data_IF_596395290949
#
_entry.id   IF_596395290949
#
_cell.length_a   1.000
_cell.length_b   1.000
_cell.length_c   1.000
_cell.angle_alpha   90.00
_cell.angle_beta   90.00
_cell.angle_gamma   90.00
#
_symmetry.space_group_name_H-M   'P 1'
#
loop_
_entity.id
_entity.type
_entity.pdbx_description
1 polymer ?
#
# COMPACT_ATOMS: atom_id res chain seq x y z
N UNK A 1 22.58 2.91 -13.02
CA UNK A 1 21.64 2.18 -12.57
C UNK A 1 20.66 1.43 -13.46
N UNK A 2 20.83 0.53 -14.33
CA UNK A 2 20.15 -1.15 -14.98
C UNK A 2 20.90 -1.65 -14.36
N UNK A 3 22.64 -1.79 -14.59
CA UNK A 3 23.47 -2.79 -13.92
C UNK A 3 23.31 -3.04 -12.23
N UNK A 4 23.16 -1.62 -11.79
CA UNK A 4 23.20 -1.76 -10.22
C UNK A 4 22.03 -2.64 -9.71
N UNK A 5 20.98 -2.66 -10.29
CA UNK A 5 19.57 -3.63 -10.47
C UNK A 5 19.71 -4.63 -9.91
N UNK A 6 20.67 -5.55 -11.29
CA UNK A 6 20.88 -6.62 -11.90
C UNK A 6 21.73 -6.91 -11.37
N UNK A 7 22.84 -6.07 -10.79
CA UNK A 7 24.13 -6.96 -9.78
C UNK A 7 23.25 -7.36 -8.18
N UNK A 8 22.72 -6.45 -8.07
CA UNK A 8 21.64 -7.04 -6.12
C UNK A 8 21.15 -8.22 -6.78
N UNK A 9 19.92 -8.38 -7.72
CA UNK A 9 19.36 -9.69 -8.03
C UNK A 9 20.23 -11.16 -8.41
N UNK A 10 21.58 -11.04 -8.55
CA UNK A 10 22.41 -11.61 -8.72
C UNK A 10 23.25 -11.97 -7.00
N UNK A 11 23.60 -10.98 -6.61
CA UNK A 11 23.75 -11.56 -5.19
C UNK A 11 22.75 -12.10 -4.64
N UNK A 12 21.42 -11.37 -4.09
CA UNK A 12 20.69 -12.18 -3.76
C UNK A 12 20.13 -13.86 -3.99
N UNK A 13 20.14 -13.73 -5.41
CA UNK A 13 19.97 -15.16 -5.81
C UNK A 13 21.38 -16.02 -5.73
N UNK A 14 22.76 -15.46 -5.27
CA UNK A 14 23.86 -16.44 -5.08
C UNK A 14 23.75 -16.55 -3.54
N UNK A 15 23.27 -15.39 -2.53
CA UNK A 15 23.24 -15.70 -1.39
C UNK A 15 21.93 -16.69 -1.08
N UNK A 16 20.76 -17.00 -1.76
CA UNK A 16 20.13 -18.03 -1.93
C UNK A 16 20.73 -19.36 -1.86
N UNK A 17 21.30 -19.02 -3.06
CA UNK A 17 21.86 -20.63 -3.68
C UNK A 17 23.03 -21.28 -2.81
N UNK A 18 24.12 -20.71 -2.44
CA UNK A 18 24.74 -21.18 -1.50
C UNK A 18 24.31 -21.51 -0.19
N UNK A 19 23.06 -21.38 0.47
CA UNK A 19 22.26 -21.79 1.69
C UNK A 19 21.42 -23.42 1.37
N UNK A 20 21.75 -23.53 0.08
CA UNK A 20 20.49 -24.57 -0.20
C UNK A 20 21.24 -26.12 -0.99
N UNK A 21 21.16 -26.98 -0.89
CA UNK A 21 21.58 -28.13 -0.63
C UNK A 21 20.75 -29.19 -1.87
N UNK A 22 21.21 -30.00 -2.44
CA UNK A 22 20.53 -31.37 -3.33
C UNK A 22 20.22 -30.73 -4.86
N UNK A 23 19.33 -31.61 -5.34
CA UNK A 23 19.35 -31.40 -6.69
C UNK A 23 18.30 -30.68 -6.65
N UNK A 24 18.17 -29.58 -7.89
CA UNK A 24 17.26 -29.05 -8.48
C UNK A 24 17.37 -26.92 -7.11
N UNK A 25 18.34 -27.24 -6.50
CA UNK A 25 18.62 -26.16 -5.84
C UNK A 25 18.28 -24.46 -6.43
N UNK A 26 18.47 -24.75 -8.02
CA UNK A 26 18.85 -23.89 -8.94
C UNK A 26 17.38 -22.91 -9.27
N UNK A 27 16.57 -24.10 -9.35
CA UNK A 27 15.04 -23.89 -9.35
C UNK A 27 14.44 -23.41 -8.43
N UNK A 28 14.88 -23.79 -7.19
CA UNK A 28 14.08 -23.76 -5.59
C UNK A 28 14.94 -21.85 -5.18
N UNK A 29 16.00 -21.94 -5.58
CA UNK A 29 16.37 -20.27 -5.67
C UNK A 29 16.25 -19.48 -6.52
N UNK A 30 15.68 -19.66 -7.92
CA UNK A 30 14.71 -18.78 -8.63
C UNK A 30 13.18 -18.83 -8.31
N UNK A 31 12.64 -19.75 -7.52
CA UNK A 31 11.32 -19.69 -6.93
C UNK A 31 11.48 -19.31 -6.24
N UNK A 32 12.54 -18.95 -4.79
CA UNK A 32 12.61 -17.79 -3.67
C UNK A 32 12.67 -16.42 -3.47
N UNK A 33 13.27 -16.03 -5.21
CA UNK A 33 13.79 -14.74 -5.62
C UNK A 33 12.58 -14.43 -6.04
N UNK A 34 11.91 -14.81 -7.12
CA UNK A 34 10.54 -14.82 -7.32
C UNK A 34 9.41 -14.15 -6.42
N UNK A 35 9.46 -14.66 -5.41
CA UNK A 35 8.39 -14.58 -4.22
C UNK A 35 8.82 -13.75 -3.50
N UNK A 36 9.99 -13.48 -3.12
CA UNK A 36 11.17 -11.89 -2.33
C UNK A 36 10.56 -10.82 -3.50
N UNK A 37 10.57 -11.10 -4.99
CA UNK A 37 10.16 -9.42 -5.66
C UNK A 37 8.75 -9.61 -5.43
N UNK A 38 7.83 -10.38 -5.41
CA UNK A 38 6.44 -10.23 -5.43
C UNK A 38 6.04 -9.43 -3.76
N UNK A 39 6.95 -9.41 -3.19
CA UNK A 39 6.65 -9.18 -1.31
C UNK A 39 7.29 -8.06 -1.54
N UNK A 40 8.33 -7.80 -2.10
CA UNK A 40 9.12 -6.00 -2.36
C UNK A 40 8.00 -5.03 -2.77
N UNK A 41 7.39 -6.04 -4.15
CA UNK A 41 6.60 -5.24 -4.86
C UNK A 41 5.22 -4.86 -4.36
N UNK A 42 4.75 -5.91 -3.80
CA UNK A 42 3.23 -5.75 -2.60
C UNK A 42 3.57 -4.73 -1.87
N UNK A 43 4.96 -4.59 -0.93
CA UNK A 43 4.79 -3.48 0.08
C UNK A 43 5.31 -2.00 -0.43
N UNK A 44 6.07 -2.46 -1.69
CA UNK A 44 5.77 -0.73 -2.48
C UNK A 44 4.63 -0.64 -2.65
N UNK A 45 3.24 -1.14 -3.48
CA UNK A 45 2.06 -0.53 -3.20
C UNK A 45 1.54 -0.04 -1.92
N UNK A 46 1.62 -1.05 -0.93
CA UNK A 46 0.77 -0.67 0.30
C UNK A 46 1.53 0.42 0.70
N UNK A 47 2.79 0.36 0.85
CA UNK A 47 3.35 2.19 1.11
C UNK A 47 3.17 3.03 0.58
N UNK A 48 2.79 3.06 -1.14
CA UNK A 48 2.34 4.19 -1.92
C UNK A 48 1.05 4.39 -1.36
N UNK A 49 0.68 3.38 -1.00
CA UNK A 49 -1.09 3.94 -0.79
C UNK A 49 -1.57 4.21 0.48
N UNK A 50 -0.48 3.87 1.69
CA UNK A 50 -0.41 4.46 2.87
C UNK A 50 -0.19 6.18 2.73
N UNK A 51 0.86 6.23 2.08
CA UNK A 51 1.26 7.69 2.02
C UNK A 51 0.46 8.41 1.33
N UNK A 52 -0.20 8.16 0.21
CA UNK A 52 -1.72 8.80 -0.47
C UNK A 52 -2.49 9.21 0.80
N UNK A 53 -2.89 8.35 1.79
CA UNK A 53 -3.57 8.27 2.33
C UNK A 53 -3.84 8.80 3.69
N UNK A 54 -2.55 9.17 3.97
CA UNK A 54 -1.94 9.98 4.96
C UNK A 54 -1.99 11.29 4.47
N UNK A 55 -1.89 11.28 3.32
CA UNK A 55 -1.91 12.99 2.52
C UNK A 55 -3.21 14.24 2.98
N UNK A 56 -2.91 15.27 3.13
CA UNK A 56 -4.02 16.00 3.57
C UNK A 56 -5.64 15.78 2.83
N UNK A 57 -6.29 15.64 3.06
CA UNK A 57 -7.88 15.40 2.25
C UNK A 57 -8.21 16.59 0.98
N UNK A 58 -8.58 15.48 0.01
CA UNK A 58 -8.33 17.08 -1.49
C UNK A 58 -10.17 17.93 -1.04
N UNK A 59 -10.23 18.45 -1.44
CA UNK A 59 -10.54 19.53 -1.82
C UNK A 59 -12.16 19.13 -2.40
N UNK A 60 -12.10 18.00 -2.79
CA UNK A 60 -13.61 16.93 -3.13
C UNK A 60 -13.91 16.55 -2.06
N UNK A 61 -13.15 16.39 -1.25
CA UNK A 61 -13.54 15.13 -0.20
C UNK A 61 -13.75 16.50 1.16
N UNK A 62 -13.39 17.22 1.20
CA UNK A 62 -13.67 18.74 2.08
C UNK A 62 -15.13 19.24 1.58
N UNK A 63 -15.28 19.70 0.23
CA UNK A 63 -16.58 20.10 0.08
C UNK A 63 -17.65 19.02 0.15
N UNK A 64 -17.27 17.76 0.05
CA UNK A 64 -18.37 16.16 0.43
C UNK A 64 -18.55 16.88 1.78
N UNK A 65 -17.67 16.34 2.66
CA UNK A 65 -17.99 17.04 4.29
C UNK A 65 -19.07 18.27 4.69
N UNK A 66 -18.73 19.40 3.58
CA UNK A 66 -18.95 20.28 4.32
C UNK A 66 -20.47 20.36 3.62
N UNK A 67 -21.04 19.24 2.80
CA UNK A 67 -22.51 19.39 2.44
C UNK A 67 -23.34 18.74 2.86
N UNK A 68 -22.28 17.53 3.51
CA UNK A 68 -23.12 16.61 4.28
C UNK A 68 -23.13 17.26 6.20
N UNK A 69 -22.71 18.40 6.50
CA UNK A 69 -22.39 19.69 7.78
C UNK A 69 -21.82 18.50 8.89
N UNK A 70 -20.55 17.83 8.19
CA UNK A 70 -19.59 17.46 8.87
C UNK A 70 -18.70 18.21 9.60
N UNK A 71 -18.28 18.36 10.63
CA UNK A 71 -17.31 19.29 11.46
C UNK A 71 -15.75 18.62 10.79
N UNK A 72 -14.92 19.10 10.54
CA UNK A 72 -13.48 18.41 10.70
C UNK A 72 -12.32 19.41 10.46
N UNK A 73 -11.21 18.86 10.75
CA UNK A 73 -10.13 19.94 11.24
C UNK A 73 -9.56 20.20 9.61
N UNK A 74 -8.97 21.52 9.75
CA UNK A 74 -8.28 21.79 7.90
C UNK A 74 -7.14 21.07 7.57
N UNK A 75 -6.65 20.41 8.52
CA UNK A 75 -5.29 19.41 8.42
C UNK A 75 -5.99 18.11 7.81
N UNK A 76 -7.15 17.65 8.44
CA UNK A 76 -7.64 16.00 7.95
C UNK A 76 -7.16 15.96 6.75
N UNK A 77 -6.73 14.75 7.23
CA UNK A 77 -6.41 13.71 5.76
C UNK A 77 -7.34 12.51 5.12
N UNK A 78 -6.57 12.41 3.92
CA UNK A 78 -7.49 11.61 2.91
C UNK A 78 -8.29 10.85 3.74
N UNK A 79 -7.40 9.87 4.54
CA UNK A 79 -8.08 8.55 5.24
C UNK A 79 -9.24 8.89 5.92
N UNK A 80 -8.74 10.06 6.80
CA UNK A 80 -9.94 10.32 7.98
C UNK A 80 -10.98 10.89 7.18
N UNK A 81 -10.88 11.66 6.07
CA UNK A 81 -12.17 12.38 5.35
C UNK A 81 -12.72 10.90 5.07
N UNK A 82 -12.48 10.33 4.41
CA UNK A 82 -13.18 9.04 3.49
C UNK A 82 -13.58 8.04 5.22
N UNK A 83 -13.06 8.23 5.77
CA UNK A 83 -13.98 7.55 6.89
C UNK A 83 -15.23 8.30 7.47
N UNK A 84 -14.98 9.55 7.73
CA UNK A 84 -16.26 10.44 7.82
C UNK A 84 -17.39 10.55 6.97
N UNK A 85 -17.21 10.08 5.91
CA UNK A 85 -17.85 10.38 4.59
C UNK A 85 -18.99 9.18 5.02
N UNK A 86 -17.79 7.62 4.81
CA UNK A 86 -18.37 6.73 4.84
C UNK A 86 -19.10 6.44 6.45
N UNK A 87 -18.95 6.95 7.76
CA UNK A 87 -19.71 7.33 9.11
C UNK A 87 -21.25 8.27 8.58
N UNK A 88 -21.12 9.14 8.31
CA UNK A 88 -22.16 10.31 7.88
C UNK A 88 -22.87 9.44 6.87
N UNK A 89 -23.07 8.66 5.69
CA UNK A 89 -23.57 7.75 4.59
C UNK A 89 -24.13 7.16 5.04
N UNK A 90 -23.37 6.16 6.17
CA UNK A 90 -24.13 4.78 6.60
C UNK A 90 -25.11 5.31 8.24
N UNK A 91 -24.88 6.89 9.12
CA UNK A 91 -25.52 6.84 9.81
C UNK A 91 -27.01 8.04 9.46
N UNK A 92 -27.07 8.44 8.05
CA UNK A 92 -28.03 8.73 7.33
C UNK A 92 -29.28 7.80 7.25
N UNK A 93 -28.91 6.61 6.84
CA UNK A 93 -29.77 5.14 6.99
C UNK A 93 -30.68 4.87 8.10
N UNK A 94 -30.59 5.63 8.82
CA UNK A 94 -31.70 5.35 10.01
C UNK A 94 -31.76 6.68 11.05
N UNK A 95 -32.89 7.56 10.41
CA UNK A 95 -33.41 8.60 11.24
C UNK A 95 -34.44 9.33 10.56
N UNK A 96 -36.12 8.94 10.29
CA UNK A 96 -36.75 9.65 10.10
C UNK A 96 -38.42 8.40 10.13
N UNK A 97 -38.74 8.22 11.02
CA UNK A 97 -40.03 8.28 11.48
C UNK A 97 -40.85 9.67 11.91
#
# INVERSE_FOLDING_TARGET
MEDEKVQRYVEEFNAIFEKLTGKGKTQAAIGILQEMGKDRRFQEIVNRKNGNNNEQATEKQKNFLRGLGVEFPENISKKEASALINEALNGNGQTTH
#
